data_IF_577237605590
#
_entry.id   IF_577237605590
#
_cell.length_a   1.000
_cell.length_b   1.000
_cell.length_c   1.000
_cell.angle_alpha   90.00
_cell.angle_beta   90.00
_cell.angle_gamma   90.00
#
_symmetry.space_group_name_H-M   'P 1'
#
loop_
_entity.id
_entity.type
_entity.pdbx_description
1 polymer ?
#
# COMPACT_ATOMS: atom_id res chain seq x y z
N UNK A 1 -16.14 -25.08 -19.40
CA UNK A 1 -16.84 -24.27 -18.65
C UNK A 1 -17.38 -23.23 -20.20
N UNK A 2 -18.19 -22.74 -20.46
CA UNK A 2 -18.46 -21.97 -21.34
C UNK A 2 -18.14 -20.49 -21.34
N UNK A 3 -18.65 -19.92 -19.76
CA UNK A 3 -18.65 -18.53 -19.42
C UNK A 3 -17.38 -18.32 -18.80
N UNK A 4 -16.74 -19.26 -17.62
CA UNK A 4 -15.18 -18.69 -17.65
C UNK A 4 -14.16 -17.94 -17.68
N UNK A 5 -14.03 -17.76 -19.04
CA UNK A 5 -12.65 -17.03 -19.24
C UNK A 5 -11.65 -17.78 -19.10
N UNK A 6 -11.19 -18.89 -18.83
CA UNK A 6 -10.57 -19.93 -18.18
C UNK A 6 -8.94 -19.94 -18.84
N UNK A 7 -8.49 -19.10 -20.47
CA UNK A 7 -7.74 -18.75 -20.67
C UNK A 7 -6.69 -17.49 -20.43
N UNK A 8 -7.83 -16.35 -19.50
CA UNK A 8 -7.62 -15.70 -19.14
C UNK A 8 -7.08 -15.53 -18.14
N UNK A 9 -7.96 -15.89 -17.23
CA UNK A 9 -7.85 -16.42 -15.69
C UNK A 9 -6.39 -17.25 -15.60
N UNK A 10 -6.44 -17.94 -16.08
CA UNK A 10 -4.89 -18.58 -16.30
C UNK A 10 -3.65 -17.86 -16.63
N UNK A 11 -4.14 -16.99 -17.61
CA UNK A 11 -2.83 -16.08 -17.80
C UNK A 11 -2.65 -14.89 -16.67
N UNK A 12 -3.97 -14.47 -15.95
CA UNK A 12 -3.04 -13.56 -14.88
C UNK A 12 -2.43 -14.06 -13.32
N UNK A 13 -2.97 -15.40 -13.63
CA UNK A 13 -2.62 -16.75 -12.58
C UNK A 13 -0.75 -16.51 -12.86
N UNK A 14 -0.18 -16.98 -13.84
CA UNK A 14 0.96 -16.83 -14.42
C UNK A 14 1.60 -15.54 -14.38
N UNK A 15 1.01 -14.59 -14.81
CA UNK A 15 1.95 -13.40 -14.60
C UNK A 15 2.14 -13.08 -13.01
N UNK A 16 1.26 -13.84 -11.90
CA UNK A 16 1.63 -13.60 -10.48
C UNK A 16 2.20 -14.74 -10.21
N UNK A 17 2.66 -15.92 -10.89
CA UNK A 17 3.13 -16.65 -10.32
C UNK A 17 5.05 -16.18 -10.61
N UNK A 18 4.91 -15.38 -11.75
CA UNK A 18 6.10 -15.03 -12.42
C UNK A 18 6.75 -13.97 -11.53
N UNK A 19 5.79 -12.93 -11.02
CA UNK A 19 5.59 -11.63 -10.44
C UNK A 19 6.44 -12.20 -8.99
N UNK A 20 5.40 -13.33 -8.27
CA UNK A 20 5.93 -13.11 -6.57
C UNK A 20 7.23 -14.44 -7.18
N UNK A 21 7.62 -15.02 -7.28
CA UNK A 21 8.63 -16.20 -7.20
C UNK A 21 9.91 -15.51 -7.16
N UNK A 22 9.81 -14.23 -8.71
CA UNK A 22 10.95 -13.44 -8.61
C UNK A 22 11.10 -12.52 -8.05
N UNK A 23 9.95 -11.63 -6.88
CA UNK A 23 10.00 -10.85 -5.57
C UNK A 23 10.00 -11.57 -4.80
N UNK A 24 9.52 -12.50 -4.27
CA UNK A 24 9.71 -13.13 -3.01
C UNK A 24 11.20 -14.05 -3.31
N UNK A 25 11.59 -14.48 -4.23
CA UNK A 25 13.08 -14.75 -4.12
C UNK A 25 12.82 -16.25 -3.62
N UNK A 26 11.56 -17.30 -4.14
CA UNK A 26 11.60 -17.95 -3.14
C UNK A 26 10.41 -18.86 -4.59
N UNK A 27 10.72 -20.32 -4.77
CA UNK A 27 9.46 -21.09 -5.79
C UNK A 27 8.28 -21.12 -4.80
N UNK A 28 7.25 -21.33 -5.86
CA UNK A 28 5.60 -21.67 -5.39
C UNK A 28 6.15 -23.14 -4.60
N UNK A 29 5.66 -22.99 -3.33
CA UNK A 29 5.94 -24.25 -2.93
C UNK A 29 5.00 -25.35 -2.61
N UNK A 30 4.11 -25.79 -3.06
CA UNK A 30 2.98 -26.64 -3.56
C UNK A 30 3.26 -27.41 -4.80
N UNK A 31 2.64 -28.83 -5.14
CA UNK A 31 2.56 -29.49 -6.25
C UNK A 31 1.74 -29.01 -7.15
N UNK A 32 0.67 -28.18 -6.86
CA UNK A 32 -0.36 -27.78 -7.95
C UNK A 32 -0.96 -26.74 -7.40
N UNK A 33 -1.62 -25.94 -8.08
CA UNK A 33 -2.39 -24.52 -8.26
C UNK A 33 -3.21 -24.50 -9.03
N UNK A 34 -5.11 -25.42 -7.98
CA UNK A 34 -6.43 -25.22 -9.00
C UNK A 34 -6.74 -23.85 -7.99
N UNK A 35 -7.97 -23.28 -8.77
CA UNK A 35 -9.20 -22.71 -8.46
C UNK A 35 -10.41 -23.23 -9.19
N UNK A 36 -11.20 -22.92 -7.88
CA UNK A 36 -12.63 -23.68 -7.52
C UNK A 36 -13.67 -22.33 -7.62
N UNK A 37 -14.31 -22.27 -8.22
CA UNK A 37 -15.23 -21.20 -8.32
C UNK A 37 -16.84 -21.46 -7.76
N UNK A 38 -17.24 -21.28 -6.28
CA UNK A 38 -17.78 -22.25 -5.75
C UNK A 38 -19.44 -21.15 -5.36
N UNK A 39 -20.48 -21.92 -6.08
CA UNK A 39 -21.88 -20.82 -5.58
C UNK A 39 -21.99 -20.81 -4.22
N UNK A 40 -22.67 -19.58 -4.27
CA UNK A 40 -22.80 -18.68 -3.03
C UNK A 40 -21.77 -18.46 -1.52
N UNK A 41 -20.28 -18.69 -2.21
CA UNK A 41 -19.82 -18.45 -1.75
C UNK A 41 -19.37 -17.16 -0.70
N UNK A 42 -19.75 -16.93 0.41
CA UNK A 42 -20.02 -15.69 0.89
C UNK A 42 -18.60 -15.53 1.49
N UNK A 43 -17.69 -15.58 1.48
CA UNK A 43 -16.51 -15.13 1.72
C UNK A 43 -15.51 -14.78 0.76
N UNK A 44 -16.06 -14.62 -0.19
CA UNK A 44 -15.66 -14.04 -1.45
C UNK A 44 -14.55 -14.53 -2.32
N UNK A 45 -13.47 -14.98 -1.30
CA UNK A 45 -12.37 -16.40 -1.73
C UNK A 45 -12.24 -16.68 -0.75
N UNK A 46 -10.88 -17.88 -0.79
CA UNK A 46 -10.17 -18.18 0.42
C UNK A 46 -8.97 -19.20 -0.39
N UNK A 47 -8.13 -19.02 0.62
CA UNK A 47 -6.64 -18.85 0.20
C UNK A 47 -5.86 -20.50 0.30
N UNK A 48 -7.21 -21.96 0.19
CA UNK A 48 -6.74 -23.10 0.86
C UNK A 48 -5.53 -23.84 0.04
N UNK A 49 -4.09 -23.89 0.81
CA UNK A 49 -2.73 -23.99 0.10
C UNK A 49 -3.03 -25.17 -1.28
N UNK A 50 -2.68 -24.85 -2.61
CA UNK A 50 -3.03 -25.59 -4.10
C UNK A 50 -4.16 -26.16 -3.87
N UNK A 51 -5.56 -25.05 -3.54
CA UNK A 51 -7.10 -25.53 -3.79
C UNK A 51 -7.77 -23.87 -3.48
N UNK A 52 -7.52 -22.95 -4.64
CA UNK A 52 -8.35 -21.82 -4.00
C UNK A 52 -9.47 -21.84 -4.57
N UNK A 53 -10.90 -21.05 -3.34
CA UNK A 53 -11.53 -20.87 -3.99
C UNK A 53 -12.22 -19.60 -4.40
N UNK A 54 -12.75 -19.56 -5.40
CA UNK A 54 -13.76 -17.79 -5.62
C UNK A 54 -14.94 -18.17 -5.83
N UNK A 55 -15.89 -16.63 -4.93
CA UNK A 55 -17.16 -16.58 -5.69
C UNK A 55 -17.80 -16.80 -7.10
N UNK A 56 -18.54 -17.82 -6.97
CA UNK A 56 -19.01 -17.99 -8.81
C UNK A 56 -19.36 -16.57 -9.28
N UNK A 57 -19.97 -15.32 -9.03
CA UNK A 57 -19.89 -14.26 -9.60
C UNK A 57 -18.40 -13.59 -10.47
N UNK A 58 -17.58 -14.14 -10.49
CA UNK A 58 -16.62 -13.47 -10.96
C UNK A 58 -16.45 -14.52 -12.37
N UNK A 59 -17.17 -15.79 -12.39
CA UNK A 59 -17.72 -15.94 -13.78
C UNK A 59 -19.10 -15.49 -14.45
N UNK A 60 -18.27 -14.46 -15.25
CA UNK A 60 -19.65 -13.39 -15.74
C UNK A 60 -19.86 -14.11 -16.99
N UNK A 61 -21.34 -13.85 -17.07
CA UNK A 61 -22.40 -14.45 -17.80
C UNK A 61 -22.71 -13.42 -18.61
N UNK A 62 -22.40 -11.83 -18.75
CA UNK A 62 -22.35 -10.46 -19.09
C UNK A 62 -21.35 -9.83 -19.30
N UNK A 63 -21.80 -8.75 -20.19
CA UNK A 63 -20.53 -7.90 -20.01
C UNK A 63 -20.75 -7.04 -18.97
N UNK A 64 -19.19 -7.41 -18.27
CA UNK A 64 -19.00 -6.02 -16.67
C UNK A 64 -18.25 -4.98 -16.94
N UNK A 65 -18.42 -4.18 -16.04
CA UNK A 65 -17.43 -2.68 -16.23
C UNK A 65 -15.68 -3.70 -16.12
N UNK A 66 -14.95 -3.07 -16.21
CA UNK A 66 -13.69 -3.29 -16.05
C UNK A 66 -13.21 -3.15 -14.66
N UNK A 67 -13.64 -2.07 -14.11
CA UNK A 67 -13.31 -2.07 -12.65
C UNK A 67 -13.66 -3.65 -12.03
N UNK A 68 -14.91 -4.27 -12.69
CA UNK A 68 -15.12 -5.48 -11.82
C UNK A 68 -14.32 -6.23 -12.27
N UNK A 69 -14.06 -6.30 -13.50
CA UNK A 69 -12.64 -7.10 -14.21
C UNK A 69 -11.33 -7.49 -13.33
N UNK A 70 -10.81 -5.97 -13.37
CA UNK A 70 -10.08 -5.97 -12.25
C UNK A 70 -9.89 -6.51 -10.98
N UNK A 71 -11.11 -6.18 -10.38
CA UNK A 71 -11.47 -6.86 -9.01
C UNK A 71 -11.24 -8.21 -9.00
N UNK A 72 -11.72 -8.98 -9.93
CA UNK A 72 -11.41 -10.34 -10.23
C UNK A 72 -9.96 -10.27 -10.16
N UNK A 73 -9.21 -10.13 -11.54
CA UNK A 73 -7.45 -10.10 -11.27
C UNK A 73 -6.87 -9.85 -9.94
N UNK A 74 -7.18 -8.39 -9.33
CA UNK A 74 -6.84 -8.53 -7.50
C UNK A 74 -7.43 -9.74 -7.10
N UNK A 75 -8.15 -9.87 -7.10
CA UNK A 75 -8.75 -11.33 -5.80
C UNK A 75 -7.89 -12.31 -6.36
N UNK A 76 -7.60 -12.81 -7.61
CA UNK A 76 -6.82 -14.20 -8.00
C UNK A 76 -5.62 -13.83 -7.56
N UNK A 77 -4.60 -12.90 -7.45
CA UNK A 77 -3.46 -12.61 -7.45
C UNK A 77 -3.33 -12.51 -5.58
N UNK A 78 -4.32 -12.03 -4.80
CA UNK A 78 -4.56 -11.82 -3.81
C UNK A 78 -3.78 -13.16 -2.71
N UNK A 79 -5.20 -14.03 -3.81
CA UNK A 79 -5.25 -15.49 -2.60
C UNK A 79 -3.66 -16.36 -3.36
N UNK A 80 -3.67 -16.01 -4.69
CA UNK A 80 -2.41 -16.51 -5.09
C UNK A 80 -1.17 -16.03 -3.94
N UNK A 81 -0.65 -14.85 -3.41
CA UNK A 81 0.27 -14.35 -2.67
C UNK A 81 -0.10 -14.96 -0.99
N UNK A 82 -1.14 -15.45 -0.55
CA UNK A 82 -1.01 -16.24 0.44
C UNK A 82 -0.62 -17.74 0.45
N UNK A 83 -0.07 -18.20 -1.02
CA UNK A 83 0.37 -19.83 -1.23
C UNK A 83 2.13 -19.45 -0.29
N UNK A 84 2.67 -17.92 -0.60
CA UNK A 84 3.79 -17.29 0.57
C UNK A 84 3.47 -17.02 1.79
N UNK A 85 2.41 -16.02 1.99
CA UNK A 85 2.29 -15.81 3.17
C UNK A 85 0.95 -15.85 3.59
N UNK A 86 0.90 -16.53 4.39
CA UNK A 86 -0.36 -17.58 5.28
C UNK A 86 -0.16 -18.63 5.33
N UNK A 87 0.45 -19.61 4.28
CA UNK A 87 0.10 -20.77 3.87
C UNK A 87 2.00 -21.50 3.80
N UNK A 88 3.23 -20.82 3.44
CA UNK A 88 4.13 -21.15 3.09
C UNK A 88 4.95 -20.84 4.94
N UNK A 89 4.36 -19.26 4.88
CA UNK A 89 4.72 -18.75 6.63
C UNK A 89 3.26 -18.29 7.41
N UNK A 90 2.74 -18.96 8.36
CA UNK A 90 1.85 -19.14 8.70
C UNK A 90 1.83 -18.28 10.23
N UNK A 91 0.87 -17.13 10.43
CA UNK A 91 1.15 -16.48 11.66
C UNK A 91 1.23 -17.70 12.90
N UNK A 92 1.76 -16.97 14.09
CA UNK A 92 1.12 -18.14 15.42
C UNK A 92 0.17 -18.30 16.27
N UNK A 93 -0.04 -17.09 16.04
CA UNK A 93 -1.63 -16.70 16.62
C UNK A 93 -2.41 -15.15 15.83
N UNK A 94 -3.68 -15.35 16.03
CA UNK A 94 -4.65 -14.82 15.27
C UNK A 94 -4.22 -12.99 15.08
N UNK A 95 -3.73 -12.54 16.32
CA UNK A 95 -3.06 -11.20 16.56
C UNK A 95 -2.08 -10.87 15.09
N UNK A 96 -1.21 -11.77 14.57
CA UNK A 96 -0.58 -11.55 12.85
C UNK A 96 -1.94 -11.71 11.90
N UNK A 97 -2.49 -11.75 12.14
CA UNK A 97 -4.10 -12.15 11.27
C UNK A 97 -4.01 -10.44 10.25
N UNK A 98 -3.32 -9.30 10.64
CA UNK A 98 -3.11 -8.41 9.86
C UNK A 98 -1.93 -8.62 8.64
N UNK A 99 -1.01 -9.21 9.46
CA UNK A 99 0.07 -9.65 8.15
C UNK A 99 0.14 -10.70 7.64
N UNK A 100 -1.08 -11.43 7.60
CA UNK A 100 -1.71 -12.10 6.11
C UNK A 100 -2.29 -11.32 5.24
N UNK A 101 -3.47 -10.95 5.66
CA UNK A 101 -4.35 -10.20 4.87
C UNK A 101 -3.83 -8.45 4.36
N UNK A 102 -3.21 -7.92 5.13
CA UNK A 102 -2.94 -6.62 4.55
C UNK A 102 -1.92 -6.81 3.67
N UNK A 103 -1.22 -7.81 3.78
CA UNK A 103 0.54 -8.08 3.03
C UNK A 103 -0.16 -8.44 1.58
N UNK A 104 -1.22 -9.96 1.46
CA UNK A 104 -1.81 -9.99 0.68
C UNK A 104 -2.66 -8.90 -0.34
N UNK A 105 -3.23 -8.33 0.54
CA UNK A 105 -4.02 -7.07 -0.02
C UNK A 105 -2.74 -5.88 -0.97
N UNK A 106 -1.56 -5.64 -0.36
CA UNK A 106 -0.79 -5.07 -0.84
C UNK A 106 0.11 -5.28 -2.08
N UNK A 107 0.29 -6.65 -1.85
CA UNK A 107 1.20 -7.16 -2.93
C UNK A 107 0.28 -7.60 -3.94
N UNK A 108 -1.18 -7.83 -3.68
CA UNK A 108 -2.02 -7.98 -4.97
C UNK A 108 -2.18 -7.07 -5.91
N UNK A 109 -2.12 -5.99 -4.87
CA UNK A 109 -2.37 -4.57 -5.56
C UNK A 109 -1.24 -3.99 -6.40
N UNK A 110 0.11 -4.28 -6.25
CA UNK A 110 1.05 -3.94 -6.43
C UNK A 110 1.40 -5.10 -8.03
N UNK A 111 1.12 -6.43 -7.82
CA UNK A 111 1.40 -7.46 -8.60
C UNK A 111 0.29 -6.92 -10.10
N UNK A 112 -1.29 -6.40 -9.37
CA UNK A 112 -1.85 -5.85 -10.58
C UNK A 112 -1.32 -4.74 -11.71
N UNK A 113 -0.81 -4.02 -10.69
CA UNK A 113 -0.45 -2.69 -11.16
C UNK A 113 0.61 -2.62 -11.39
N UNK A 114 2.00 -3.44 -11.94
CA UNK A 114 3.22 -3.70 -11.80
C UNK A 114 3.00 -4.92 -13.25
N UNK A 115 2.76 -6.33 -12.55
CA UNK A 115 2.66 -7.07 -13.49
C UNK A 115 1.50 -7.60 -14.58
N UNK A 116 0.55 -6.62 -14.76
CA UNK A 116 -1.13 -6.81 -15.43
C UNK A 116 -0.99 -5.64 -16.52
N UNK A 117 -2.46 -5.75 -17.11
CA UNK A 117 -2.49 -4.81 -18.05
C UNK A 117 -3.27 -3.63 -17.05
N UNK A 118 -3.78 -4.15 -16.04
CA UNK A 118 -4.36 -3.08 -14.83
C UNK A 118 -3.66 -2.24 -13.79
N UNK A 119 -2.58 -1.31 -14.96
CA UNK A 119 -2.05 -0.37 -14.74
C UNK A 119 -2.41 1.03 -13.46
N UNK A 120 -3.76 0.93 -13.34
CA UNK A 120 -4.40 1.86 -12.57
C UNK A 120 -4.96 1.33 -11.16
N UNK A 121 -4.37 0.17 -10.54
CA UNK A 121 -4.92 -0.78 -9.59
C UNK A 121 -4.81 0.53 -8.32
N UNK A 122 -3.55 1.34 -8.34
CA UNK A 122 -3.46 1.65 -6.89
C UNK A 122 -4.58 3.36 -7.12
N UNK A 123 -5.35 3.23 -7.74
CA UNK A 123 -6.18 4.54 -8.09
C UNK A 123 -7.60 3.82 -7.61
N UNK A 124 -8.18 2.70 -8.11
CA UNK A 124 -9.14 2.07 -7.64
C UNK A 124 -9.00 1.60 -6.28
N UNK A 125 -7.73 1.02 -5.59
CA UNK A 125 -7.41 0.98 -4.02
C UNK A 125 -7.70 2.18 -3.45
N UNK A 126 -7.36 3.20 -3.76
CA UNK A 126 -7.11 4.63 -3.04
C UNK A 126 -8.68 5.00 -2.94
N UNK A 127 -9.33 4.84 -3.71
CA UNK A 127 -11.08 5.39 -3.99
C UNK A 127 -11.93 4.56 -3.45
N UNK A 128 -11.46 2.90 -3.48
CA UNK A 128 -12.35 1.70 -2.44
C UNK A 128 -12.41 1.60 -1.43
N UNK A 129 -10.62 0.60 -1.34
CA UNK A 129 -10.39 0.28 -0.34
C UNK A 129 -9.74 1.25 0.63
N UNK A 130 -9.34 2.13 0.47
CA UNK A 130 -8.08 3.37 1.52
C UNK A 130 -9.65 3.48 1.79
N UNK A 131 -10.45 4.82 1.60
CA UNK A 131 -11.91 5.42 1.61
C UNK A 131 -12.77 4.41 2.65
N UNK A 132 -13.08 3.19 2.25
CA UNK A 132 -13.25 1.80 3.30
C UNK A 132 -12.49 1.88 4.56
N UNK A 133 -11.32 1.61 4.89
CA UNK A 133 -10.56 1.64 5.80
C UNK A 133 -10.70 3.32 6.37
N UNK A 134 -10.70 4.45 5.79
CA UNK A 134 -10.69 5.37 6.62
C UNK A 134 -12.21 5.87 6.90
N UNK A 135 -13.37 5.45 6.65
CA UNK A 135 -14.80 5.40 7.26
C UNK A 135 -14.65 4.69 8.60
N UNK A 136 -13.88 3.32 8.21
CA UNK A 136 -14.11 2.22 9.93
C UNK A 136 -13.55 2.81 10.53
N UNK A 137 -12.31 3.47 10.46
CA UNK A 137 -11.25 3.64 11.40
C UNK A 137 -11.62 5.05 12.51
N UNK A 138 -12.50 5.80 11.70
CA UNK A 138 -13.27 6.86 12.53
C UNK A 138 -14.60 6.26 13.31
N UNK A 139 -14.86 5.62 13.30
CA UNK A 139 -16.04 4.16 14.19
C UNK A 139 -15.33 4.57 15.34
N UNK A 140 -16.64 4.83 16.73
CA UNK A 140 -16.28 4.19 17.93
C UNK A 140 -15.58 2.80 18.41
N UNK A 141 -16.04 1.80 16.92
CA UNK A 141 -15.41 0.55 16.88
C UNK A 141 -14.10 0.46 16.53
N UNK A 142 -13.25 1.62 16.33
CA UNK A 142 -12.06 1.28 15.59
C UNK A 142 -11.07 0.16 16.33
N UNK A 143 -10.09 -0.15 15.97
CA UNK A 143 -9.04 -1.13 16.56
C UNK A 143 -7.93 -0.63 15.78
N UNK A 144 -6.43 -0.91 16.93
CA UNK A 144 -5.27 -1.20 15.82
C UNK A 144 -4.79 -1.71 14.99
N UNK A 145 -4.20 -1.86 13.94
CA UNK A 145 -3.85 -2.85 12.87
C UNK A 145 -3.29 -4.38 13.43
N UNK A 146 -2.18 -4.25 14.48
CA UNK A 146 -2.14 -5.32 15.09
C UNK A 146 -3.11 -5.74 16.43
N UNK A 147 -4.22 -6.13 16.78
CA UNK A 147 -5.10 -6.07 18.07
C UNK A 147 -4.88 -7.32 18.82
N UNK A 148 -5.12 -7.20 20.34
CA UNK A 148 -5.13 -8.32 20.90
C UNK A 148 -6.31 -9.09 20.55
N UNK A 149 -5.78 -10.42 20.01
CA UNK A 149 -6.94 -11.65 19.72
C UNK A 149 -6.71 -12.71 20.78
N UNK A 150 -7.80 -12.38 21.69
CA UNK A 150 -8.16 -13.43 22.62
C UNK A 150 -9.32 -15.03 22.29
N UNK A 151 -10.03 -14.71 21.60
CA UNK A 151 -10.90 -15.94 21.31
C UNK A 151 -10.77 -15.81 20.04
N UNK A 152 -11.97 -16.75 18.95
CA UNK A 152 -12.16 -16.93 17.74
C UNK A 152 -13.44 -16.14 17.45
N UNK A 153 -14.15 -15.11 18.08
CA UNK A 153 -14.84 -14.50 18.05
C UNK A 153 -14.66 -13.00 17.87
N UNK A 154 -13.44 -12.74 18.51
CA UNK A 154 -12.23 -11.52 18.28
C UNK A 154 -11.76 -11.73 16.88
N UNK A 155 -11.63 -13.01 16.51
CA UNK A 155 -11.10 -13.24 15.25
C UNK A 155 -12.14 -12.82 14.03
N UNK A 156 -13.27 -13.40 14.37
CA UNK A 156 -14.62 -13.02 13.41
C UNK A 156 -14.50 -11.26 12.76
N UNK A 157 -14.53 -10.16 14.10
CA UNK A 157 -14.91 -9.01 14.08
C UNK A 157 -13.21 -7.94 13.35
N UNK A 158 -12.29 -9.06 13.61
CA UNK A 158 -11.59 -7.92 12.72
C UNK A 158 -11.22 -8.66 11.45
N UNK A 159 -12.01 -9.47 10.55
CA UNK A 159 -11.98 -9.31 9.37
C UNK A 159 -13.00 -8.39 8.81
N UNK A 160 -12.06 -6.96 8.67
CA UNK A 160 -13.13 -5.84 8.24
C UNK A 160 -11.54 -4.88 7.50
N UNK A 161 -12.71 -3.68 7.42
CA UNK A 161 -11.26 -2.45 6.67
C UNK A 161 -10.28 -2.12 7.24
N UNK A 162 -9.78 -2.28 8.44
CA UNK A 162 -8.87 -2.14 8.89
C UNK A 162 -8.01 -3.08 9.06
N UNK A 163 -8.10 -4.06 9.10
CA UNK A 163 -7.26 -5.36 8.99
C UNK A 163 -6.67 -5.81 7.46
N UNK A 164 -8.03 -5.89 6.39
CA UNK A 164 -7.55 -5.23 4.74
C UNK A 164 -6.64 -4.14 4.27
N UNK A 165 -7.81 -3.32 4.47
CA UNK A 165 -7.16 -2.29 3.53
C UNK A 165 -6.24 -1.11 4.00
N UNK A 166 -6.50 -0.79 5.84
CA UNK A 166 -6.02 0.13 6.70
C UNK A 166 -4.97 -0.60 6.81
N UNK A 167 -4.71 -1.60 6.91
CA UNK A 167 -3.02 -2.34 7.15
C UNK A 167 -2.21 -2.29 6.08
N UNK A 168 -2.91 -2.42 4.74
CA UNK A 168 -1.92 -2.79 3.15
C UNK A 168 -1.57 -0.88 2.92
N UNK A 169 -2.62 -0.13 3.58
CA UNK A 169 -2.19 1.46 3.35
C UNK A 169 -1.35 1.71 3.80
N UNK A 170 -1.60 1.20 5.49
CA UNK A 170 -0.05 1.34 6.43
C UNK A 170 1.32 0.15 5.72
N UNK A 171 0.99 -0.91 5.36
CA UNK A 171 2.16 -1.27 4.56
C UNK A 171 3.23 -0.58 3.44
N UNK A 172 2.11 0.25 2.33
CA UNK A 172 2.54 1.29 1.20
C UNK A 172 3.29 2.28 2.23
N UNK A 173 2.81 2.66 3.28
CA UNK A 173 3.64 3.92 4.01
C UNK A 173 4.93 3.11 4.70
N UNK A 174 4.92 1.87 4.98
CA UNK A 174 6.24 1.61 5.37
C UNK A 174 7.59 1.06 4.21
N UNK A 175 6.79 0.63 3.05
CA UNK A 175 7.51 0.20 2.12
C UNK A 175 7.91 1.70 1.46
N UNK A 176 7.50 3.08 1.44
CA UNK A 176 7.68 4.09 1.65
C UNK A 176 9.01 4.62 2.32
N UNK A 177 8.97 3.64 3.30
CA UNK A 177 9.46 4.70 4.44
C UNK A 177 11.05 3.63 3.98
N UNK A 178 11.18 2.15 4.05
CA UNK A 178 12.24 1.71 4.09
C UNK A 178 13.01 1.70 2.87
N UNK A 179 11.79 1.86 1.51
CA UNK A 179 12.34 1.41 0.10
C UNK A 179 12.08 0.06 -0.39
N UNK A 180 11.68 0.62 -1.19
CA UNK A 180 10.65 -0.56 -2.06
C UNK A 180 11.84 -2.13 -2.25
N UNK A 181 12.89 -1.77 -2.71
CA UNK A 181 13.60 -2.65 -3.07
C UNK A 181 14.18 -3.32 -1.80
N UNK A 182 14.45 -2.72 -0.89
CA UNK A 182 14.93 -3.21 0.60
C UNK A 182 13.81 -3.97 1.24
N UNK A 183 12.79 -3.24 0.76
CA UNK A 183 11.06 -4.15 1.72
C UNK A 183 11.09 -5.77 1.15
N UNK A 184 11.36 -5.50 -0.38
CA UNK A 184 11.03 -6.43 -0.96
C UNK A 184 12.41 -7.79 -0.77
N UNK A 185 13.70 -7.42 -0.70
CA UNK A 185 14.54 -7.91 -0.03
C UNK A 185 14.17 -8.62 1.59
N UNK A 186 13.86 -7.76 2.10
CA UNK A 186 13.35 -8.24 3.54
C UNK A 186 12.44 -9.28 3.27
N UNK A 187 11.29 -9.08 2.64
CA UNK A 187 10.47 -10.62 2.56
C UNK A 187 10.82 -11.58 2.10
N UNK A 188 11.89 -11.72 0.93
CA UNK A 188 12.83 -12.73 0.67
C UNK A 188 13.37 -13.38 1.76
N UNK A 189 14.23 -12.89 2.45
CA UNK A 189 14.76 -13.28 3.58
C UNK A 189 13.81 -13.80 4.76
N UNK A 190 12.99 -13.26 4.99
CA UNK A 190 11.81 -13.63 5.88
C UNK A 190 11.14 -15.15 5.48
N UNK A 191 10.25 -14.73 4.14
CA UNK A 191 10.14 -16.43 3.47
C UNK A 191 11.33 -17.75 3.40
N UNK A 192 12.65 -17.54 2.94
CA UNK A 192 13.80 -18.21 3.23
C UNK A 192 13.66 -19.03 4.64
N UNK A 193 13.62 -17.97 5.93
CA UNK A 193 13.77 -18.28 6.79
C UNK A 193 13.00 -18.87 7.63
N UNK A 194 12.08 -18.39 7.09
CA UNK A 194 10.52 -19.23 8.21
C UNK A 194 9.40 -19.85 7.49
N UNK A 195 9.73 -20.36 6.22
CA UNK A 195 9.14 -21.47 5.65
C UNK A 195 8.96 -22.73 5.89
N UNK A 196 7.85 -22.98 5.95
CA UNK A 196 7.06 -24.41 6.52
C UNK A 196 7.04 -24.39 7.91
N UNK A 197 7.47 -23.15 8.71
CA UNK A 197 6.67 -22.85 9.61
C UNK A 197 6.13 -21.28 10.36
N UNK A 198 5.60 -21.22 11.28
CA UNK A 198 5.19 -19.60 12.03
C UNK A 198 5.92 -18.74 12.51
N UNK A 199 5.39 -17.62 12.17
CA UNK A 199 5.89 -16.19 12.84
C UNK A 199 5.07 -15.78 13.46
N UNK A 200 6.04 -14.00 13.96
CA UNK A 200 5.13 -13.29 15.00
C UNK A 200 5.88 -11.70 13.55
N UNK A 201 4.79 -10.77 14.05
CA UNK A 201 5.65 -9.66 13.97
C UNK A 201 6.93 -9.02 14.03
N UNK A 202 7.36 -9.89 15.13
CA UNK A 202 8.60 -9.63 15.26
C UNK A 202 9.37 -10.21 14.55
N UNK A 203 9.32 -11.25 14.27
CA UNK A 203 10.33 -12.56 13.17
C UNK A 203 10.31 -11.53 11.72
N UNK A 204 8.93 -10.92 11.48
CA UNK A 204 8.56 -10.18 9.93
C UNK A 204 9.47 -8.84 9.87
N UNK A 205 9.22 -8.25 10.98
CA UNK A 205 10.32 -6.76 10.85
C UNK A 205 11.87 -6.94 11.19
N UNK A 206 12.43 -7.80 12.09
CA UNK A 206 13.52 -8.66 12.36
C UNK A 206 13.84 -8.56 10.89
N UNK A 207 13.43 -8.92 9.86
CA UNK A 207 14.32 -9.50 8.74
C UNK A 207 14.04 -8.15 7.83
N UNK A 208 13.04 -7.06 7.81
CA UNK A 208 12.90 -5.71 7.13
C UNK A 208 14.41 -4.80 7.74
N UNK A 209 14.38 -4.92 8.89
CA UNK A 209 15.40 -4.49 9.57
C UNK A 209 16.49 -4.82 9.47
N UNK A 210 16.63 -6.16 8.98
CA UNK A 210 17.88 -6.25 8.43
C UNK A 210 18.61 -5.65 7.00
N UNK A 211 17.70 -5.82 5.91
CA UNK A 211 17.54 -5.36 4.79
C UNK A 211 17.40 -3.70 4.61
N UNK A 212 16.69 -3.14 5.21
CA UNK A 212 16.88 -1.56 5.49
C UNK A 212 17.32 -0.93 5.77
N UNK A 213 18.46 -1.50 6.96
CA UNK A 213 19.14 -0.74 8.36
C UNK A 213 18.26 0.42 8.89
N UNK A 214 17.13 0.22 9.27
CA UNK A 214 16.19 1.06 9.96
C UNK A 214 15.53 -0.01 10.87
N UNK A 215 15.84 0.73 12.44
CA UNK A 215 14.41 0.48 13.18
C UNK A 215 13.07 0.45 13.20
N UNK A 216 12.08 -0.32 13.03
CA UNK A 216 11.13 -0.49 12.95
C UNK A 216 10.47 -0.59 14.42
N UNK A 217 11.07 -0.55 15.35
CA UNK A 217 10.17 -0.88 17.03
C UNK A 217 9.40 0.45 17.02
N UNK A 218 9.85 1.73 16.55
CA UNK A 218 9.09 2.88 17.18
C UNK A 218 7.64 3.03 15.72
N UNK A 219 8.38 2.65 14.87
CA UNK A 219 7.52 2.58 13.57
C UNK A 219 6.26 1.82 14.10
N UNK A 220 6.36 0.60 14.31
CA UNK A 220 5.38 -0.38 14.78
C UNK A 220 4.23 -0.05 15.70
N UNK A 221 4.82 0.15 16.81
CA UNK A 221 4.33 1.08 17.72
C UNK A 221 3.25 2.34 17.09
N UNK A 222 3.75 3.09 16.47
CA UNK A 222 2.61 4.36 16.08
C UNK A 222 1.80 3.78 14.92
N UNK A 223 2.53 3.10 14.04
CA UNK A 223 1.41 2.48 12.67
C UNK A 223 0.42 1.34 13.09
N UNK A 224 1.65 0.23 13.65
CA UNK A 224 0.58 -1.14 13.49
C UNK A 224 -0.44 -1.13 14.90
N UNK A 225 0.23 -0.52 16.17
CA UNK A 225 -0.58 -0.66 17.39
C UNK A 225 -1.62 0.21 18.24
N UNK A 226 -1.56 1.29 17.46
CA UNK A 226 -2.27 2.39 17.89
C UNK A 226 -3.57 2.97 16.48
N UNK A 227 -5.03 2.89 17.40
CA UNK A 227 -5.90 2.98 16.68
C UNK A 227 -6.88 4.71 15.66
N UNK A 228 -7.33 4.90 14.76
CA UNK A 228 -7.52 6.07 14.88
C UNK A 228 -6.61 6.77 13.60
N UNK A 229 -6.99 7.81 12.53
CA UNK A 229 -6.20 8.61 11.55
C UNK A 229 -5.91 9.57 12.32
N UNK A 230 -4.64 10.29 11.30
CA UNK A 230 -4.50 12.07 11.28
C UNK A 230 -4.94 12.91 10.36
N UNK A 231 -5.13 13.52 10.35
CA UNK A 231 -5.90 15.06 9.84
C UNK A 231 -4.38 15.70 9.42
N UNK A 232 -4.14 15.76 8.03
CA UNK A 232 -3.41 16.96 7.36
C UNK A 232 -4.26 17.71 6.56
N UNK A 233 -3.41 19.18 7.49
CA UNK A 233 -4.00 20.65 6.98
C UNK A 233 -2.93 21.48 6.37
N UNK A 234 -3.40 22.12 5.34
CA UNK A 234 -2.27 23.27 4.91
C UNK A 234 -2.63 24.70 6.20
N UNK A 235 -1.53 25.40 6.10
CA UNK A 235 -1.87 26.86 7.10
C UNK A 235 -0.50 27.38 5.69
N UNK A 236 -1.28 28.41 5.54
CA UNK A 236 -0.88 29.39 4.10
C UNK A 236 -1.26 30.70 4.73
N UNK A 237 -0.04 31.19 4.82
CA UNK A 237 0.19 33.23 5.12
C UNK A 237 0.16 33.51 3.44
N UNK A 238 -0.02 34.40 3.36
CA UNK A 238 -0.21 34.96 1.59
C UNK A 238 -0.05 36.62 2.19
N UNK A 239 0.94 37.87 0.94
CA UNK A 239 1.38 38.67 1.80
C UNK A 239 0.08 39.81 0.90
N UNK A 240 -0.43 41.04 1.08
CA UNK A 240 -1.73 41.60 0.72
C UNK A 240 -1.06 41.86 -1.32
N UNK A 241 -0.38 41.18 -1.56
CA UNK A 241 -0.77 40.57 -3.29
C UNK A 241 -0.69 39.67 -3.83
N UNK A 242 -1.26 39.11 -2.67
CA UNK A 242 -1.58 37.55 -2.82
C UNK A 242 -0.72 36.40 -2.35
N UNK A 243 1.09 36.63 -2.22
CA UNK A 243 2.08 35.94 -2.65
C UNK A 243 2.00 35.10 -1.28
N UNK A 244 2.09 33.45 -1.03
CA UNK A 244 2.49 32.63 -0.22
C UNK A 244 4.10 33.01 0.36
N UNK A 245 3.97 33.45 1.96
CA UNK A 245 4.67 34.22 2.49
C UNK A 245 5.14 32.79 3.96
N UNK A 246 4.22 32.02 4.20
CA UNK A 246 4.76 30.82 4.65
C UNK A 246 3.80 29.46 4.02
N UNK A 247 4.52 28.88 4.97
CA UNK A 247 3.30 27.36 4.43
C UNK A 247 3.55 26.23 5.56
N UNK A 248 2.85 25.89 5.94
CA UNK A 248 3.02 24.69 7.16
C UNK A 248 2.51 23.79 6.83
N UNK A 249 2.13 22.56 7.26
CA UNK A 249 1.37 21.15 7.22
C UNK A 249 1.22 21.18 8.48
N UNK A 250 0.02 21.22 9.30
CA UNK A 250 -0.48 20.68 10.24
C UNK A 250 -0.95 19.34 10.13
N UNK A 251 -0.25 18.43 11.32
CA UNK A 251 -0.69 16.93 11.47
C UNK A 251 -1.71 17.15 12.88
N UNK A 252 -3.08 17.01 12.93
CA UNK A 252 -4.14 16.55 14.12
C UNK A 252 -4.21 15.24 14.17
N UNK A 253 -4.41 14.73 15.39
CA UNK A 253 -5.19 13.65 15.63
C UNK A 253 -6.35 13.74 16.46
N UNK A 254 -7.39 12.43 16.60
CA UNK A 254 -8.75 12.81 17.39
C UNK A 254 -8.11 12.86 18.68
N UNK A 255 -8.63 13.16 20.01
CA UNK A 255 -8.78 13.48 21.12
C UNK A 255 -8.47 12.11 22.18
N UNK A 256 -9.52 11.25 21.78
CA UNK A 256 -9.71 9.60 21.95
C UNK A 256 -8.64 8.71 20.96
N UNK A 257 -7.87 9.28 20.78
CA UNK A 257 -7.07 8.52 19.58
C UNK A 257 -5.45 9.57 19.41
N UNK A 258 -5.07 9.90 20.62
CA UNK A 258 -4.24 11.65 20.17
C UNK A 258 -2.65 10.57 19.59
N UNK A 259 -2.48 9.64 18.48
CA UNK A 259 -1.27 9.23 18.17
C UNK A 259 -1.01 9.70 17.19
N UNK A 260 0.37 10.55 17.09
CA UNK A 260 0.71 11.55 15.84
C UNK A 260 1.93 10.37 14.94
N UNK A 261 1.23 10.22 13.76
CA UNK A 261 2.25 9.01 12.86
C UNK A 261 3.35 10.03 12.06
N UNK A 262 4.49 9.97 12.31
CA UNK A 262 5.32 11.03 11.22
C UNK A 262 5.08 10.59 9.78
N UNK A 263 4.95 11.45 9.15
CA UNK A 263 5.14 11.20 7.60
C UNK A 263 5.97 12.21 6.82
N UNK A 264 7.10 12.13 6.93
CA UNK A 264 8.24 12.72 6.87
C UNK A 264 9.47 13.09 7.82
N UNK A 265 10.67 13.18 7.06
CA UNK A 265 11.72 13.51 8.63
C UNK A 265 12.03 14.74 8.95
N UNK A 266 12.37 15.08 9.64
CA UNK A 266 12.79 15.57 11.37
C UNK A 266 12.69 16.98 11.67
N UNK A 267 12.34 17.55 10.53
CA UNK A 267 12.38 19.02 11.82
C UNK A 267 10.87 19.52 11.88
N UNK A 268 10.19 19.06 12.49
CA UNK A 268 8.89 19.39 13.31
C UNK A 268 8.96 19.38 14.57
N UNK A 269 8.02 20.27 14.59
CA UNK A 269 7.79 21.29 16.00
C UNK A 269 6.32 20.43 16.25
N UNK A 270 6.55 19.59 17.79
CA UNK A 270 5.25 19.74 18.12
C UNK A 270 4.67 19.65 19.22
N UNK A 271 3.34 19.82 19.60
CA UNK A 271 2.43 19.62 20.55
C UNK A 271 1.93 18.58 20.82
N UNK A 272 0.89 18.46 22.22
CA UNK A 272 0.29 16.96 22.64
C UNK A 272 -0.46 16.67 22.01
N UNK A 273 -0.68 17.14 20.68
CA UNK A 273 -2.24 16.49 19.40
C UNK A 273 -1.84 17.35 18.54
N UNK A 274 -0.59 18.05 17.76
CA UNK A 274 -0.62 19.20 16.86
C UNK A 274 1.01 19.04 16.55
N UNK A 275 1.54 18.38 15.10
CA UNK A 275 2.52 18.71 14.99
C UNK A 275 2.80 19.50 13.47
N UNK A 276 3.88 20.48 13.21
CA UNK A 276 4.19 21.25 12.05
C UNK A 276 5.41 21.10 11.55
N UNK A 277 5.40 21.30 10.20
CA UNK A 277 6.52 21.34 9.39
C UNK A 277 6.61 22.68 8.49
N UNK A 278 7.38 23.42 8.45
CA UNK A 278 7.28 24.84 7.75
C UNK A 278 8.59 24.72 6.94
N UNK A 279 8.19 25.61 5.78
CA UNK A 279 8.86 25.56 4.65
C UNK A 279 8.90 27.41 4.50
N UNK A 280 10.13 28.06 5.20
CA UNK A 280 10.15 29.73 4.59
C UNK A 280 10.48 30.12 3.04
N UNK A 281 9.98 31.05 2.08
CA UNK A 281 10.34 31.06 1.03
C UNK A 281 11.97 32.11 0.95
N UNK A 282 12.42 31.26 0.54
CA UNK A 282 13.48 32.52 0.46
C UNK A 282 13.55 33.60 -0.39
N UNK A 283 13.23 34.66 0.15
CA UNK A 283 13.41 36.41 -0.08
C UNK A 283 14.31 36.69 -1.12
N UNK A 284 13.54 36.81 -2.78
CA UNK A 284 14.38 36.63 -3.94
C UNK A 284 14.58 38.17 -3.19
N UNK A 285 15.96 38.61 -2.95
CA UNK A 285 16.78 39.99 -3.04
C UNK A 285 17.39 40.28 -4.65
N UNK A 286 15.66 40.73 -5.39
CA UNK A 286 16.61 41.28 -6.80
C UNK A 286 17.59 42.16 -6.78
N UNK A 287 18.59 41.96 -6.63
CA UNK A 287 19.84 43.06 -6.83
C UNK A 287 19.33 43.52 -8.10
N UNK A 288 19.71 44.29 -8.70
CA UNK A 288 19.23 45.09 -10.31
C UNK A 288 20.28 45.45 -10.39
N UNK A 289 20.89 43.88 -11.35
CA UNK A 289 21.77 44.15 -12.33
C UNK A 289 21.55 45.02 -13.48
N UNK A 290 21.62 46.55 -13.71
CA UNK A 290 21.70 46.79 -14.83
C UNK A 290 22.69 46.19 -16.30
N UNK A 291 21.79 45.92 -17.32
CA UNK A 291 22.31 45.51 -18.44
C UNK A 291 22.86 46.48 -19.35
N UNK A 292 24.35 46.21 -19.50
CA UNK A 292 24.51 47.02 -20.59
C UNK A 292 24.11 47.03 -22.03
N UNK A 293 23.77 48.89 -22.47
CA UNK A 293 23.33 48.57 -23.58
C UNK A 293 24.34 48.09 -24.88
N UNK A 294 24.15 47.64 -25.85
CA UNK A 294 25.07 47.19 -27.04
C UNK A 294 24.27 47.99 -27.86
N UNK A 295 25.18 48.77 -29.54
CA UNK A 295 24.61 49.85 -30.33
C UNK A 295 24.11 48.98 -31.48
N UNK A 296 23.24 49.55 -32.28
CA UNK A 296 22.83 48.97 -33.37
C UNK A 296 23.79 48.43 -34.87
N UNK A 297 23.46 48.45 -35.30
CA UNK A 297 23.99 48.06 -36.76
C UNK A 297 22.57 46.97 -37.97
N UNK A 298 22.55 47.94 -38.68
CA UNK A 298 21.76 47.40 -40.09
C UNK A 298 22.42 46.75 -40.93
N UNK A 299 21.64 45.29 -41.67
CA UNK A 299 21.49 45.18 -43.25
C UNK A 299 21.93 43.66 -43.27
N UNK A 300 21.10 43.24 -44.18
CA UNK A 300 21.32 42.70 -45.44
C UNK A 300 20.48 41.05 -45.25
N UNK A 301 19.70 40.96 -46.09
CA UNK A 301 19.17 39.55 -46.96
C UNK A 301 19.44 37.80 -46.81
N UNK A 302 18.33 37.43 -46.53
CA UNK A 302 18.10 36.13 -46.95
C UNK A 302 18.79 35.23 -48.05
N UNK A 303 18.36 33.87 -48.34
CA UNK A 303 17.48 33.23 -47.65
C UNK A 303 18.06 31.25 -47.61
N UNK A 304 16.86 30.54 -47.17
CA UNK A 304 16.87 28.75 -47.22
C UNK A 304 18.09 28.51 -46.50
N UNK A 305 17.30 27.22 -46.03
CA UNK A 305 16.43 26.12 -45.99
C UNK A 305 15.97 25.15 -45.00
N UNK A 306 14.96 24.51 -44.69
CA UNK A 306 14.54 23.54 -43.93
C UNK A 306 15.48 22.54 -43.89
N UNK A 307 15.90 21.51 -42.66
CA UNK A 307 15.44 20.63 -42.17
C UNK A 307 14.85 20.23 -40.98
#
# INVERSE_FOLDING_TARGET
>A
MEHLDADYVFEKTREGFAFYEERFDYPYPFPKYDQLFVPEFNAGAMENAGAVTFVESYVFRSKVTDAVKERRVTTILHELAHMWFGDLVTMKWWDDLWLNESFATYISTLATAEGTEWTGAWTTFNAGEKSWAYNQDQLPSTHPVYATINDLEDVQVNFDGITYAKGASVLRQLVAYVGQDEFLAGVAAYFQRHAFGNSTLRDFTTELEGTSGRDLERWTDLWLKTSGVNTLRPEIETDEDGAITSFAVLQEAAEDYPTLRPTASPSASTSSATRSWSARSASSSTSTATAPRSPSSSGASAPRSCC
#
